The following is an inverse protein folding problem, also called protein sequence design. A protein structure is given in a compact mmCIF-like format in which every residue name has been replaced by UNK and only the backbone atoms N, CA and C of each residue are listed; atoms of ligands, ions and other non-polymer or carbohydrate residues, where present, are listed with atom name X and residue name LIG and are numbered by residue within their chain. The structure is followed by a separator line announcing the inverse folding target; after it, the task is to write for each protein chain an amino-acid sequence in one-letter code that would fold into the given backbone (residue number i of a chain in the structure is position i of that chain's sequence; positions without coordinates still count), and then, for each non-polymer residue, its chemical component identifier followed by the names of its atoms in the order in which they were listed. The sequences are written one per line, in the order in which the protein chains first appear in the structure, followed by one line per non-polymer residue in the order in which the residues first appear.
data_IF_189690341199
#
_entry.id   IF_189690341199
#
_cell.length_a   1.000
_cell.length_b   1.000
_cell.length_c   1.000
_cell.angle_alpha   90.00
_cell.angle_beta   90.00
_cell.angle_gamma   90.00
#
_symmetry.space_group_name_H-M   'P 1'
#
loop_
_entity.id
_entity.type
_entity.pdbx_description
1 polymer ?
#
# COMPACT_ATOMS: atom_id res chain seq x y z
N UNK A 1 7.77 -22.91 -16.81
CA UNK A 1 7.84 -21.62 -16.85
C UNK A 1 9.39 -21.22 -17.66
N UNK A 2 9.48 -20.65 -18.33
CA UNK A 2 10.97 -20.66 -18.77
C UNK A 2 10.64 -18.69 -18.56
N UNK A 3 11.67 -18.23 -17.40
CA UNK A 3 11.58 -16.80 -17.25
C UNK A 3 12.33 -15.74 -18.53
N UNK A 4 13.50 -16.11 -18.81
CA UNK A 4 14.16 -15.21 -19.90
C UNK A 4 13.32 -15.29 -20.96
N UNK A 5 12.82 -16.13 -21.85
CA UNK A 5 11.84 -16.31 -22.80
C UNK A 5 10.49 -15.10 -22.43
N UNK A 6 9.88 -15.21 -21.34
CA UNK A 6 8.64 -14.53 -21.18
C UNK A 6 9.16 -13.35 -21.01
N UNK A 7 10.49 -12.62 -20.13
CA UNK A 7 10.72 -11.05 -19.78
C UNK A 7 11.31 -11.18 -21.55
N UNK A 8 11.88 -11.79 -22.56
CA UNK A 8 12.69 -11.48 -23.39
C UNK A 8 11.36 -10.68 -24.52
N UNK A 9 10.33 -11.49 -23.97
CA UNK A 9 9.09 -11.07 -25.06
C UNK A 9 8.14 -9.93 -24.63
N UNK A 10 8.15 -9.64 -23.31
CA UNK A 10 7.75 -8.69 -22.56
C UNK A 10 8.39 -7.67 -23.13
N UNK A 11 10.10 -7.53 -22.83
CA UNK A 11 10.85 -6.32 -22.90
C UNK A 11 10.91 -5.51 -24.44
N UNK A 12 10.56 -6.96 -25.33
CA UNK A 12 10.35 -6.61 -26.63
C UNK A 12 9.00 -5.53 -27.00
N UNK A 13 8.03 -5.79 -26.38
CA UNK A 13 6.52 -5.21 -26.57
C UNK A 13 6.95 -4.06 -25.48
N UNK A 14 7.13 -4.17 -24.70
CA UNK A 14 7.06 -2.84 -23.62
C UNK A 14 8.74 -2.20 -23.28
N UNK A 15 9.02 -1.22 -24.44
CA UNK A 15 10.78 -1.13 -24.33
C UNK A 15 10.28 0.07 -23.24
N UNK A 16 11.52 0.36 -22.80
CA UNK A 16 11.53 1.33 -21.29
C UNK A 16 10.72 1.27 -20.64
N UNK A 17 9.94 0.49 -20.33
CA UNK A 17 8.97 0.45 -18.46
C UNK A 17 10.04 -0.35 -18.00
N UNK A 18 10.57 0.42 -17.63
CA UNK A 18 11.98 -0.51 -16.68
C UNK A 18 11.28 -1.01 -14.83
N UNK A 19 10.44 0.03 -14.39
CA UNK A 19 9.81 -0.42 -13.28
C UNK A 19 8.66 -1.36 -13.22
N UNK A 20 8.16 -1.69 -14.41
CA UNK A 20 7.24 -2.45 -14.66
C UNK A 20 7.86 -3.89 -15.10
N UNK A 21 8.64 -3.70 -15.73
CA UNK A 21 9.26 -5.22 -16.10
C UNK A 21 10.36 -5.56 -15.18
N UNK A 22 10.85 -4.64 -14.23
CA UNK A 22 11.16 -5.16 -12.99
C UNK A 22 10.26 -5.78 -12.10
N UNK A 23 9.64 -5.12 -11.84
CA UNK A 23 8.66 -5.78 -10.91
C UNK A 23 7.59 -6.94 -11.11
N UNK A 24 7.66 -7.36 -12.62
CA UNK A 24 7.58 -8.53 -13.47
C UNK A 24 8.16 -9.71 -13.15
N UNK A 25 9.61 -9.32 -13.28
CA UNK A 25 10.49 -10.16 -13.30
C UNK A 25 11.06 -10.82 -11.53
N UNK A 26 10.61 -9.72 -10.58
CA UNK A 26 10.34 -10.08 -9.00
C UNK A 26 8.91 -10.93 -9.31
N UNK A 27 8.35 -10.62 -9.17
CA UNK A 27 7.10 -11.52 -9.14
C UNK A 27 7.36 -13.34 -9.74
N UNK A 28 7.95 -13.14 -10.89
CA UNK A 28 8.19 -14.31 -11.90
C UNK A 28 9.18 -14.95 -10.94
N UNK A 29 10.30 -14.73 -10.48
CA UNK A 29 11.38 -15.72 -9.94
C UNK A 29 10.96 -15.97 -8.75
N UNK A 30 9.73 -15.13 -7.60
CA UNK A 30 8.99 -16.01 -6.82
C UNK A 30 7.67 -17.04 -6.82
N UNK A 31 7.28 -17.11 -7.93
CA UNK A 31 6.41 -17.96 -8.22
C UNK A 31 7.04 -19.46 -8.99
N UNK A 32 8.27 -19.06 -9.85
CA UNK A 32 8.53 -20.49 -10.89
C UNK A 32 8.35 -21.76 -10.19
N UNK A 33 8.66 -22.24 -8.88
CA UNK A 33 8.58 -23.25 -8.65
C UNK A 33 7.56 -23.63 -8.26
N UNK A 34 6.18 -23.18 -7.59
CA UNK A 34 5.04 -23.27 -7.82
C UNK A 34 4.67 -23.35 -9.20
N UNK A 35 4.48 -22.96 -9.66
CA UNK A 35 3.44 -22.42 -11.46
C UNK A 35 4.08 -23.83 -12.11
N UNK A 36 5.70 -24.13 -11.79
CA UNK A 36 5.58 -25.53 -12.52
C UNK A 36 5.62 -26.59 -12.34
N UNK A 37 4.53 -26.88 -10.64
CA UNK A 37 4.13 -28.10 -10.31
C UNK A 37 2.22 -27.85 -10.87
N UNK A 38 2.06 -26.87 -11.37
CA UNK A 38 0.74 -26.84 -12.53
C UNK A 38 0.67 -26.95 -13.75
N UNK A 39 0.76 -28.22 -14.52
CA UNK A 39 0.70 -27.81 -15.88
C UNK A 39 -0.61 -27.50 -16.90
N UNK A 40 -1.49 -27.58 -15.84
CA UNK A 40 -2.90 -27.02 -16.49
C UNK A 40 -2.43 -25.10 -16.76
N UNK A 41 -1.79 -24.73 -15.77
CA UNK A 41 -1.37 -23.19 -16.00
C UNK A 41 -0.55 -22.84 -17.16
N UNK A 42 0.24 -24.09 -17.60
CA UNK A 42 1.27 -23.74 -18.57
C UNK A 42 0.35 -23.79 -19.55
N UNK A 43 -0.59 -24.88 -19.80
CA UNK A 43 -1.19 -24.85 -21.26
C UNK A 43 -2.79 -24.10 -21.40
N UNK A 44 -2.60 -23.53 -20.06
CA UNK A 44 -3.75 -22.17 -20.38
C UNK A 44 -2.68 -20.51 -20.42
N UNK A 45 -1.70 -21.00 -20.48
CA UNK A 45 -1.06 -19.79 -20.84
C UNK A 45 -0.69 -18.55 -19.84
N UNK A 46 -0.88 -18.95 -18.79
CA UNK A 46 -2.04 -18.13 -17.40
C UNK A 46 -0.51 -16.94 -17.53
N UNK A 47 0.66 -17.08 -17.32
CA UNK A 47 1.44 -16.39 -16.85
C UNK A 47 1.56 -15.31 -18.34
N UNK A 48 1.38 -15.37 -19.34
CA UNK A 48 1.66 -14.60 -20.45
C UNK A 48 0.48 -13.67 -20.53
N UNK A 49 -1.03 -14.40 -20.00
CA UNK A 49 -2.18 -13.28 -20.06
C UNK A 49 -2.10 -12.52 -18.68
N UNK A 50 -0.95 -13.19 -17.47
CA UNK A 50 -1.27 -12.42 -16.38
C UNK A 50 -0.40 -10.91 -16.03
N UNK A 51 0.71 -11.16 -17.04
CA UNK A 51 1.29 -9.96 -17.11
C UNK A 51 0.85 -9.00 -17.84
N UNK A 52 0.07 -9.52 -19.11
CA UNK A 52 -0.66 -8.28 -19.97
C UNK A 52 -1.83 -7.75 -18.73
N UNK A 53 -1.76 -6.43 -19.12
CA UNK A 53 -3.30 -5.41 -18.42
C UNK A 53 -4.03 -6.25 -19.11
N UNK A 54 -5.02 -6.19 -18.60
CA UNK A 54 -6.77 -6.36 -19.41
C UNK A 54 -6.76 -4.92 -19.83
N UNK A 55 -6.35 -3.73 -19.72
CA UNK A 55 -6.78 -2.74 -20.44
C UNK A 55 -6.08 -1.19 -20.02
N UNK A 56 -5.63 -0.66 -20.78
CA UNK A 56 -4.97 0.56 -20.50
C UNK A 56 -5.63 2.02 -20.79
N UNK A 57 -6.17 2.94 -20.32
CA UNK A 57 -6.78 3.72 -20.56
C UNK A 57 -5.37 5.06 -20.74
N UNK A 58 -5.50 5.73 -21.57
CA UNK A 58 -4.29 7.13 -21.60
C UNK A 58 -5.07 7.91 -22.62
N UNK A 59 -5.36 8.75 -21.89
CA UNK A 59 -6.93 10.58 -22.09
C UNK A 59 -5.63 12.04 -21.74
N UNK A 60 -6.05 12.66 -22.26
CA UNK A 60 -5.48 14.28 -22.35
C UNK A 60 -6.29 14.64 -21.47
N UNK A 61 -5.76 15.82 -20.14
CA UNK A 61 -7.00 16.27 -19.24
C UNK A 61 -6.05 18.16 -19.66
N UNK A 62 -6.99 18.63 -20.13
CA UNK A 62 -7.01 19.67 -20.13
C UNK A 62 -8.21 20.77 -19.42
N UNK A 63 -7.19 21.85 -18.79
CA UNK A 63 -7.67 22.40 -17.59
C UNK A 63 -7.29 23.81 -17.76
N UNK A 64 -7.69 24.45 -16.94
CA UNK A 64 -7.38 26.33 -16.99
C UNK A 64 -6.91 26.57 -15.20
N UNK A 65 -5.80 27.02 -15.09
CA UNK A 65 -5.49 27.66 -13.81
C UNK A 65 -6.11 28.92 -13.29
N UNK A 66 -5.63 29.28 -12.23
CA UNK A 66 -6.31 30.80 -11.65
C UNK A 66 -5.76 32.32 -11.78
N UNK A 67 -4.78 31.88 -13.10
CA UNK A 67 -4.57 32.89 -14.10
C UNK A 67 -4.90 33.06 -15.19
N UNK A 68 -6.11 31.89 -15.89
CA UNK A 68 -6.83 31.91 -17.29
C UNK A 68 -6.48 30.95 -18.48
N UNK A 69 -4.72 30.83 -17.76
CA UNK A 69 -4.07 29.73 -18.93
C UNK A 69 -4.26 28.83 -18.61
N UNK A 70 -4.35 27.89 -20.01
CA UNK A 70 -4.76 26.12 -20.34
C UNK A 70 -3.38 25.87 -20.00
N UNK A 71 -3.71 25.06 -19.38
CA UNK A 71 -3.02 24.04 -18.97
C UNK A 71 -3.64 21.98 -19.85
N UNK A 72 -2.65 21.60 -19.84
CA UNK A 72 -2.53 20.55 -20.25
C UNK A 72 -1.62 19.29 -19.37
N UNK A 73 -2.51 18.50 -19.43
CA UNK A 73 -1.92 16.91 -18.67
C UNK A 73 -1.95 16.06 -19.36
N UNK A 74 -1.49 14.87 -18.52
CA UNK A 74 -2.05 13.02 -19.39
C UNK A 74 -2.70 12.32 -17.97
N UNK A 75 -4.02 11.57 -18.49
CA UNK A 75 -4.11 11.09 -17.61
C UNK A 75 -3.77 9.74 -18.12
N UNK A 76 -4.38 8.76 -17.17
CA UNK A 76 -4.27 7.02 -17.32
C UNK A 76 -5.14 6.20 -16.56
N UNK A 77 -5.44 5.45 -17.29
CA UNK A 77 -6.63 4.37 -16.18
C UNK A 77 -5.69 2.89 -16.69
N UNK A 78 -5.22 1.95 -15.64
CA UNK A 78 -4.59 0.61 -15.99
C UNK A 78 -5.51 -0.13 -15.46
N UNK A 79 -6.40 -0.81 -16.22
CA UNK A 79 -7.34 -1.93 -15.94
C UNK A 79 -6.58 -2.98 -15.75
N UNK A 80 -5.61 -3.62 -14.65
CA UNK A 80 -4.80 -5.05 -15.02
C UNK A 80 -5.11 -6.20 -14.84
N UNK A 81 -5.91 -6.52 -13.99
CA UNK A 81 -6.77 -8.02 -13.84
C UNK A 81 -8.24 -7.58 -12.93
N UNK A 82 -9.54 -8.15 -13.72
CA UNK A 82 -10.24 -8.64 -12.96
C UNK A 82 -10.97 -10.15 -12.27
N UNK A 83 -9.72 -11.38 -12.58
CA UNK A 83 -10.05 -12.33 -12.21
C UNK A 83 -11.46 -12.65 -11.03
N UNK A 84 -10.70 -11.88 -10.11
CA UNK A 84 -11.33 -11.98 -8.34
C UNK A 84 -12.02 -11.05 -8.36
N UNK A 85 -12.32 -9.68 -9.07
CA UNK A 85 -13.53 -8.92 -8.78
C UNK A 85 -13.29 -7.43 -9.41
N UNK A 86 -14.02 -6.38 -9.73
CA UNK A 86 -13.61 -5.57 -10.03
C UNK A 86 -12.35 -4.86 -9.69
N UNK A 87 -11.68 -4.16 -11.23
CA UNK A 87 -10.43 -3.69 -10.65
C UNK A 87 -10.41 -2.36 -9.43
N UNK A 88 -8.99 -2.53 -8.75
CA UNK A 88 -9.70 -1.78 -7.47
C UNK A 88 -7.87 -1.40 -7.80
N UNK A 89 -7.84 -0.24 -7.26
CA UNK A 89 -6.79 0.52 -6.64
C UNK A 89 -6.26 2.22 -6.88
N UNK A 90 -5.61 2.88 -6.20
CA UNK A 90 -5.45 4.60 -6.16
C UNK A 90 -5.39 5.07 -7.60
N UNK A 91 -5.49 6.51 -7.30
CA UNK A 91 -5.21 7.10 -8.32
C UNK A 91 -3.80 8.15 -8.02
N UNK A 92 -2.78 7.90 -8.84
CA UNK A 92 -1.61 9.26 -8.28
C UNK A 92 -1.47 10.52 -9.28
N UNK A 93 -1.61 11.45 -8.52
CA UNK A 93 -1.13 12.75 -8.72
C UNK A 93 0.34 13.17 -8.51
N UNK A 94 1.11 13.07 -9.53
CA UNK A 94 2.39 13.30 -9.45
C UNK A 94 3.61 13.56 -10.73
N UNK A 95 4.31 14.94 -10.86
CA UNK A 95 5.41 15.37 -11.97
C UNK A 95 5.54 13.96 -12.46
N UNK A 96 6.56 12.84 -11.90
CA UNK A 96 7.26 11.56 -12.35
C UNK A 96 6.41 10.72 -13.35
N UNK A 97 4.44 10.84 -12.77
CA UNK A 97 3.88 9.67 -13.57
C UNK A 97 3.89 9.63 -14.85
N UNK A 98 4.11 8.45 -15.19
CA UNK A 98 4.08 7.18 -16.78
C UNK A 98 3.45 6.20 -16.58
N UNK A 99 3.56 5.82 -17.80
CA UNK A 99 2.91 4.46 -17.78
C UNK A 99 3.37 3.44 -17.33
N UNK A 100 5.04 3.23 -17.37
CA UNK A 100 5.73 2.50 -16.55
C UNK A 100 5.25 1.77 -14.59
N UNK A 101 5.02 2.82 -14.53
CA UNK A 101 5.02 3.28 -12.80
C UNK A 101 3.59 2.60 -12.89
N UNK A 102 2.41 3.03 -13.54
CA UNK A 102 1.00 2.89 -13.56
C UNK A 102 0.65 1.59 -13.62
N UNK A 103 1.88 0.84 -14.71
CA UNK A 103 1.55 -0.44 -14.55
C UNK A 103 1.97 -1.41 -13.75
N UNK A 104 3.63 -0.87 -13.36
CA UNK A 104 4.24 -1.19 -12.17
C UNK A 104 3.11 -1.69 -10.71
N UNK A 105 2.42 -0.41 -10.48
CA UNK A 105 1.52 -0.34 -9.56
C UNK A 105 0.48 -1.24 -9.58
N UNK A 106 -0.08 -1.62 -10.60
CA UNK A 106 -1.21 -2.28 -10.88
C UNK A 106 -1.05 -3.49 -10.94
N UNK A 107 -0.06 -4.21 -11.67
CA UNK A 107 0.28 -5.46 -11.26
C UNK A 107 0.64 -5.95 -10.20
N UNK A 108 1.56 -5.00 -9.37
CA UNK A 108 1.51 -5.23 -7.54
C UNK A 108 0.18 -5.60 -7.25
N UNK A 109 -0.82 -4.64 -7.44
CA UNK A 109 -1.90 -4.30 -6.64
C UNK A 109 -2.92 -5.54 -7.02
N UNK A 110 -2.75 -6.02 -7.88
CA UNK A 110 -3.19 -7.59 -8.24
C UNK A 110 -2.81 -8.10 -7.11
N UNK A 111 -2.22 -8.70 -6.95
CA UNK A 111 -1.38 -9.77 -5.92
C UNK A 111 -1.93 -9.19 -4.46
N UNK A 112 -1.91 -7.91 -3.90
CA UNK A 112 -2.00 -7.47 -3.15
C UNK A 112 -3.51 -7.51 -2.74
N UNK A 113 -4.50 -7.44 -3.40
CA UNK A 113 -5.56 -6.99 -3.51
C UNK A 113 -5.93 -8.69 -3.29
N UNK A 114 -5.25 -9.71 -4.04
CA UNK A 114 -5.62 -11.23 -3.82
C UNK A 114 -5.33 -11.43 -2.61
N UNK A 115 -4.51 -11.37 -1.73
CA UNK A 115 -4.27 -11.84 -0.39
C UNK A 115 -5.40 -11.43 0.60
N UNK A 116 -5.97 -9.96 0.54
CA UNK A 116 -7.03 -9.33 1.06
C UNK A 116 -8.33 -10.35 1.69
N UNK A 117 -8.26 -11.62 0.96
CA UNK A 117 -9.51 -12.91 1.01
C UNK A 117 -10.66 -12.00 -0.14
N UNK A 118 -10.68 -10.51 0.25
CA UNK A 118 -12.02 -10.00 -0.35
C UNK A 118 -11.85 -9.91 -2.12
N UNK A 119 -13.32 -9.55 -3.05
CA UNK A 119 -13.67 -10.10 -4.28
C UNK A 119 -13.01 -8.34 -4.94
N UNK A 120 -11.23 -8.38 -5.10
CA UNK A 120 -11.21 -7.13 -5.66
C UNK A 120 -9.63 -7.48 -6.46
N UNK A 121 -9.81 -7.49 -7.80
CA UNK A 121 -9.27 -7.32 -8.93
C UNK A 121 -8.10 -6.10 -8.79
N UNK A 122 -7.03 -6.12 -9.90
CA UNK A 122 -5.86 -5.11 -9.74
C UNK A 122 -5.83 -4.22 -10.71
N UNK A 123 -5.74 -2.78 -10.67
CA UNK A 123 -5.43 -1.74 -10.90
C UNK A 123 -4.97 -0.15 -10.54
N UNK A 124 -4.61 0.37 -11.51
CA UNK A 124 -3.97 1.74 -10.94
C UNK A 124 -4.17 2.84 -11.70
N UNK A 125 -4.19 4.04 -11.80
CA UNK A 125 -4.56 5.20 -12.54
C UNK A 125 -3.51 6.41 -12.26
N UNK A 126 -3.72 7.34 -12.97
CA UNK A 126 -2.82 9.02 -12.33
C UNK A 126 -3.10 9.89 -13.34
N UNK A 127 -1.93 10.70 -12.74
CA UNK A 127 -2.28 11.84 -14.23
C UNK A 127 -0.64 12.52 -14.05
N UNK A 128 0.20 13.01 -14.65
CA UNK A 128 1.72 13.85 -14.40
C UNK A 128 1.22 15.45 -13.67
N UNK A 129 -0.07 15.66 -13.55
CA UNK A 129 -0.42 16.75 -12.93
C UNK A 129 0.25 16.31 -11.10
N UNK A 130 0.75 17.67 -11.15
CA UNK A 130 1.30 18.17 -9.50
C UNK A 130 0.40 19.07 -8.76
N UNK A 131 -0.07 18.50 -7.42
CA UNK A 131 -0.73 19.05 -6.82
C UNK A 131 -0.02 20.52 -5.95
N UNK A 132 1.04 19.91 -5.87
CA UNK A 132 1.94 20.86 -5.04
C UNK A 132 2.16 22.15 -5.93
N UNK A 133 1.47 23.64 -5.12
CA UNK A 133 1.58 24.83 -5.32
C UNK A 133 0.34 24.87 -6.08
N UNK A 134 -0.50 24.17 -5.90
CA UNK A 134 -2.07 24.71 -6.65
C UNK A 134 -2.98 24.65 -5.59
N UNK A 135 -3.50 25.34 -6.19
CA UNK A 135 -4.95 26.41 -5.25
C UNK A 135 -6.26 25.10 -5.38
N UNK A 136 -6.82 25.13 -4.11
CA UNK A 136 -7.53 24.43 -4.20
C UNK A 136 -8.61 24.18 -5.15
N UNK A 137 -9.22 25.62 -5.97
CA UNK A 137 -9.89 25.99 -7.26
C UNK A 137 -9.46 25.04 -8.26
N UNK A 138 -7.92 25.24 -8.81
CA UNK A 138 -7.27 24.69 -9.68
C UNK A 138 -7.29 23.16 -9.28
N UNK A 139 -7.36 23.04 -8.28
CA UNK A 139 -7.08 20.71 -7.86
C UNK A 139 -8.54 20.38 -8.11
N UNK A 140 -9.28 21.62 -7.77
CA UNK A 140 -10.98 20.91 -8.36
C UNK A 140 -11.08 20.72 -9.99
N UNK A 141 -10.99 21.82 -10.50
CA UNK A 141 -10.90 21.85 -11.96
C UNK A 141 -10.12 21.22 -12.38
N UNK A 142 -9.15 20.60 -12.22
CA UNK A 142 -8.10 19.75 -12.34
C UNK A 142 -8.91 17.87 -12.43
N UNK A 143 -9.54 17.91 -11.04
CA UNK A 143 -10.04 16.46 -10.52
C UNK A 143 -11.57 16.45 -11.40
N UNK A 144 -12.11 17.46 -11.85
CA UNK A 144 -13.08 17.15 -12.89
C UNK A 144 -12.96 17.29 -14.39
N UNK A 145 -11.65 17.49 -14.99
CA UNK A 145 -11.45 17.74 -15.72
C UNK A 145 -10.94 16.11 -16.50
N UNK A 146 -10.40 15.61 -15.41
CA UNK A 146 -9.74 14.17 -15.49
C UNK A 146 -10.94 13.45 -15.38
N UNK A 147 -12.31 13.59 -14.99
CA UNK A 147 -13.03 12.51 -14.55
C UNK A 147 -13.88 12.41 -15.83
N UNK A 148 -14.26 13.66 -16.58
CA UNK A 148 -14.78 13.86 -17.77
C UNK A 148 -14.40 12.94 -18.97
N UNK A 149 -13.25 12.72 -18.86
CA UNK A 149 -12.90 10.99 -19.58
C UNK A 149 -13.05 9.72 -18.83
N UNK A 150 -12.79 9.46 -17.27
CA UNK A 150 -12.38 8.69 -17.00
C UNK A 150 -13.94 8.01 -16.34
N UNK A 151 -15.16 8.70 -16.33
CA UNK A 151 -15.89 8.15 -15.98
C UNK A 151 -16.82 7.50 -16.10
N UNK A 152 -16.18 7.19 -18.07
CA UNK A 152 -16.51 6.02 -18.63
C UNK A 152 -16.42 4.31 -18.35
N UNK A 153 -15.64 4.67 -17.46
CA UNK A 153 -14.69 3.42 -17.46
C UNK A 153 -14.41 2.95 -16.32
N UNK A 154 -14.92 3.36 -15.36
CA UNK A 154 -15.69 3.28 -13.72
C UNK A 154 -16.32 2.97 -13.13
N UNK A 155 -16.50 2.06 -12.30
CA UNK A 155 -18.28 2.23 -11.57
C UNK A 155 -17.99 0.88 -10.49
N UNK A 156 -19.32 0.84 -9.59
CA UNK A 156 -19.01 -0.29 -8.49
C UNK A 156 -18.93 -1.71 -8.96
N UNK A 157 -19.27 -2.14 -9.75
CA UNK A 157 -18.79 -3.40 -10.20
C UNK A 157 -17.66 -3.81 -11.66
N UNK A 158 -17.16 -2.00 -11.71
CA UNK A 158 -16.48 -2.63 -12.94
C UNK A 158 -14.96 -2.09 -12.35
N UNK A 159 -14.34 -0.92 -11.93
CA UNK A 159 -13.60 -0.48 -11.57
C UNK A 159 -13.65 0.88 -10.59
N UNK A 160 -13.23 0.57 -9.21
CA UNK A 160 -13.47 1.21 -7.98
C UNK A 160 -12.03 2.01 -7.66
N UNK A 161 -11.49 3.41 -7.88
CA UNK A 161 -10.23 3.86 -7.61
C UNK A 161 -10.40 4.32 -6.34
N UNK A 162 -9.19 4.61 -5.98
CA UNK A 162 -9.09 5.42 -4.22
C UNK A 162 -8.03 6.45 -4.30
N UNK A 163 -7.59 7.05 -3.43
CA UNK A 163 -6.67 7.97 -3.31
C UNK A 163 -5.02 6.83 -3.24
N UNK A 164 -4.45 7.77 -3.93
CA UNK A 164 -2.82 7.48 -3.58
C UNK A 164 -2.11 8.95 -3.55
N UNK A 165 -1.01 8.94 -3.85
CA UNK A 165 0.38 10.34 -3.44
C UNK A 165 -0.42 10.91 -4.65
N UNK A 166 -0.71 11.92 -4.35
CA UNK A 166 -1.19 13.62 -4.49
C UNK A 166 -3.23 13.16 -4.88
N UNK A 167 -3.53 11.98 -4.13
CA UNK A 167 -4.89 12.00 -4.55
C UNK A 167 -5.18 11.89 -2.61
N UNK A 168 -5.73 12.38 -1.84
CA UNK A 168 -6.21 12.62 -0.62
C UNK A 168 -7.70 12.87 -0.54
N UNK A 169 -8.70 12.90 0.33
CA UNK A 169 -9.66 13.18 0.76
C UNK A 169 -10.23 14.05 -0.12
N UNK A 170 -9.77 15.63 -0.13
CA UNK A 170 -10.12 16.79 -1.21
C UNK A 170 -10.22 16.13 -2.32
N UNK A 171 -9.57 15.52 -3.29
CA UNK A 171 -9.23 15.09 -4.38
C UNK A 171 -10.63 13.85 -4.69
N UNK A 172 -10.31 12.58 -3.88
CA UNK A 172 -12.03 11.74 -3.86
C UNK A 172 -13.49 12.69 -3.85
N UNK A 173 -12.96 14.04 -2.96
CA UNK A 173 -14.30 14.53 -2.96
C UNK A 173 -14.92 15.19 -3.79
N UNK A 174 -13.87 16.01 -4.97
CA UNK A 174 -14.09 16.42 -6.14
C UNK A 174 -14.27 15.16 -7.62
N UNK A 175 -13.33 14.22 -7.33
CA UNK A 175 -13.86 13.44 -8.27
C UNK A 175 -14.84 12.79 -7.96
N UNK A 176 -16.04 12.30 -6.94
CA UNK A 176 -17.04 11.58 -6.94
C UNK A 176 -17.90 12.73 -6.83
N UNK A 177 -17.71 13.66 -6.51
CA UNK A 177 -18.79 14.85 -6.75
C UNK A 177 -19.17 14.90 -8.79
N UNK A 178 -17.92 15.05 -9.02
CA UNK A 178 -18.13 15.15 -10.76
C UNK A 178 -18.75 13.72 -11.19
N UNK A 179 -17.91 12.40 -10.71
CA UNK A 179 -18.52 11.53 -11.42
C UNK A 179 -19.90 11.07 -10.99
N UNK A 180 -20.59 11.77 -9.56
CA UNK A 180 -21.97 11.51 -9.78
C UNK A 180 -22.84 12.54 -10.49
N UNK A 181 -22.07 13.61 -11.22
CA UNK A 181 -23.14 14.44 -11.72
C UNK A 181 -23.07 13.91 -13.05
N UNK A 182 -22.15 13.57 -13.62
CA UNK A 182 -22.26 13.07 -14.63
C UNK A 182 -22.93 10.99 -14.73
N UNK A 183 -22.81 10.84 -14.03
CA UNK A 183 -23.72 9.12 -14.07
C UNK A 183 -25.21 9.26 -13.53
N UNK A 184 -25.18 10.16 -12.88
CA UNK A 184 -26.20 10.56 -11.72
C UNK A 184 -26.42 9.73 -10.67
N UNK A 185 -25.54 8.49 -10.26
CA UNK A 185 -25.57 7.73 -9.15
C UNK A 185 -24.90 8.01 -8.12
N UNK A 186 -25.32 7.59 -7.00
CA UNK A 186 -24.62 7.57 -5.59
C UNK A 186 -24.10 6.27 -4.78
N UNK A 187 -23.07 5.64 -5.74
CA UNK A 187 -22.38 4.49 -5.73
C UNK A 187 -21.26 4.56 -5.13
N UNK A 188 -20.99 3.06 -4.54
CA UNK A 188 -19.39 2.90 -4.11
C UNK A 188 -18.34 2.96 -4.83
N UNK A 189 -18.32 3.90 -6.30
CA UNK A 189 -17.20 4.01 -7.21
C UNK A 189 -15.95 4.14 -6.61
N UNK A 190 -16.06 5.02 -5.70
CA UNK A 190 -14.16 5.21 -5.03
C UNK A 190 -14.63 4.90 -3.42
N UNK A 191 -13.43 4.54 -2.89
CA UNK A 191 -13.21 4.48 -1.75
C UNK A 191 -12.03 5.60 -1.37
N UNK A 192 -11.91 5.69 -0.05
CA UNK A 192 -11.11 6.60 0.87
C UNK A 192 -12.12 7.90 1.02
N UNK A 193 -13.61 7.93 0.42
CA UNK A 193 -14.48 9.12 0.88
C UNK A 193 -14.56 9.49 2.19
N UNK A 194 -15.37 10.81 2.41
CA UNK A 194 -15.76 11.82 3.61
C UNK A 194 -16.81 10.64 4.24
N UNK A 195 -16.66 10.54 5.59
CA UNK A 195 -17.35 9.73 6.71
C UNK A 195 -19.07 10.32 6.01
N UNK A 196 -19.31 11.78 5.63
CA UNK A 196 -20.40 12.11 5.52
C UNK A 196 -21.39 11.70 4.21
N UNK A 197 -20.27 10.91 2.92
CA UNK A 197 -20.95 10.47 2.26
C UNK A 197 -19.88 9.35 1.43
N UNK A 198 -20.12 8.28 2.54
CA UNK A 198 -20.05 6.57 2.21
C UNK A 198 -18.78 6.60 2.60
N UNK A 199 -17.90 7.48 3.47
CA UNK A 199 -16.74 6.34 3.56
C UNK A 199 -16.69 5.72 4.94
N UNK A 200 -15.44 4.87 4.85
CA UNK A 200 -15.62 3.74 6.12
C UNK A 200 -14.71 4.20 7.52
N UNK A 201 -15.52 4.62 8.27
CA UNK A 201 -14.57 4.33 9.79
C UNK A 201 -13.36 3.61 9.73
N UNK A 202 -12.34 3.59 10.41
CA UNK A 202 -10.97 3.22 10.35
C UNK A 202 -9.80 3.06 9.28
N UNK A 203 -10.74 3.73 8.30
CA UNK A 203 -9.26 4.03 7.26
C UNK A 203 -8.42 4.99 7.07
N UNK A 204 -8.45 5.85 7.83
CA UNK A 204 -7.08 6.62 8.00
C UNK A 204 -5.73 6.18 8.78
N UNK A 205 -6.17 4.93 9.89
CA UNK A 205 -5.55 4.32 10.45
C UNK A 205 -5.35 2.88 10.16
N UNK A 206 -5.98 2.58 9.03
CA UNK A 206 -6.27 0.87 8.59
C UNK A 206 -4.62 0.47 8.38
N UNK A 207 -4.05 0.91 7.53
CA UNK A 207 -2.83 0.67 7.35
C UNK A 207 -1.54 0.55 7.72
N UNK A 208 -1.76 1.37 8.83
CA UNK A 208 -0.77 0.97 10.66
C UNK A 208 -1.72 0.47 11.58
N UNK A 209 -2.82 -0.24 11.17
CA UNK A 209 -3.45 -0.97 12.31
C UNK A 209 -3.60 -2.21 11.84
N UNK A 210 -3.56 -2.53 10.29
CA UNK A 210 -3.31 -3.63 9.52
C UNK A 210 -2.00 -4.23 9.85
N UNK A 211 -0.92 -3.34 9.76
CA UNK A 211 0.88 -3.75 10.08
C UNK A 211 1.21 -4.08 11.57
N UNK A 212 0.29 -3.90 12.74
CA UNK A 212 0.65 -3.80 13.46
C UNK A 212 -0.39 -5.32 13.56
N UNK A 213 -1.31 -5.91 13.41
CA UNK A 213 -1.84 -6.82 13.53
C UNK A 213 -1.12 -7.93 12.78
N UNK A 214 -0.64 -7.87 11.82
CA UNK A 214 0.39 -8.93 10.69
C UNK A 214 1.62 -9.10 11.90
N UNK A 215 2.26 -7.72 12.40
CA UNK A 215 3.66 -8.08 12.74
C UNK A 215 3.45 -8.54 13.87
N UNK A 216 1.70 -8.73 15.20
CA UNK A 216 1.96 -9.08 16.36
C UNK A 216 1.91 -10.56 16.21
N UNK A 217 1.32 -11.15 14.75
CA UNK A 217 0.60 -12.76 14.31
C UNK A 217 2.20 -13.02 13.74
N UNK A 218 3.40 -12.64 13.20
CA UNK A 218 4.70 -13.16 12.71
C UNK A 218 4.93 -13.28 14.54
N UNK A 219 5.22 -12.42 15.19
CA UNK A 219 5.97 -12.52 16.80
C UNK A 219 5.10 -14.04 17.29
N UNK A 220 4.31 -13.86 17.38
CA UNK A 220 2.97 -15.30 18.30
C UNK A 220 3.79 -15.96 17.21
N UNK A 221 3.86 -16.57 15.93
CA UNK A 221 4.80 -18.10 15.60
C UNK A 221 5.60 -18.55 15.90
N UNK A 222 6.77 -16.99 16.26
CA UNK A 222 7.63 -17.54 17.45
C UNK A 222 7.65 -17.29 18.55
N UNK A 223 6.45 -17.76 19.26
CA UNK A 223 6.23 -17.66 20.78
C UNK A 223 6.48 -16.31 21.31
N UNK A 224 6.51 -14.69 20.58
CA UNK A 224 6.94 -13.96 21.10
C UNK A 224 6.03 -13.17 21.44
N UNK A 225 5.22 -12.31 22.96
CA UNK A 225 4.46 -11.70 22.84
C UNK A 225 4.87 -9.90 22.66
N UNK A 226 4.64 -8.97 21.99
CA UNK A 226 4.81 -7.58 21.67
C UNK A 226 4.29 -7.08 22.43
N UNK A 227 3.88 -7.26 23.66
CA UNK A 227 3.91 -6.63 25.13
C UNK A 227 5.23 -5.88 25.71
N UNK A 228 5.24 -5.39 25.67
CA UNK A 228 6.92 -5.11 26.47
C UNK A 228 7.99 -4.58 25.85
N UNK A 229 7.74 -4.87 24.13
CA UNK A 229 8.77 -4.57 23.52
C UNK A 229 9.15 -3.11 23.06
N UNK A 230 10.57 -2.84 22.42
CA UNK A 230 10.52 -1.36 22.55
C UNK A 230 10.78 -1.30 20.47
N UNK A 231 10.15 -0.11 19.89
CA UNK A 231 9.40 -0.38 18.32
C UNK A 231 10.26 0.78 17.97
N UNK A 232 11.06 0.95 17.20
CA UNK A 232 11.20 2.08 16.09
C UNK A 232 10.55 2.16 15.43
N UNK A 233 9.81 3.30 15.05
CA UNK A 233 8.78 3.98 13.98
C UNK A 233 9.35 4.85 13.01
N UNK A 234 9.33 4.71 12.17
CA UNK A 234 9.61 6.31 10.94
C UNK A 234 8.32 6.89 10.75
N UNK A 235 8.07 8.32 10.38
CA UNK A 235 7.49 8.82 9.71
C UNK A 235 6.66 9.15 11.24
N UNK A 236 5.79 9.74 10.96
CA UNK A 236 4.66 10.89 12.06
C UNK A 236 2.99 10.48 11.13
N UNK A 237 3.31 10.67 10.06
CA UNK A 237 1.88 10.21 9.26
C UNK A 237 0.86 9.23 9.43
N UNK A 238 -0.03 9.37 8.46
CA UNK A 238 -1.32 8.41 8.98
C UNK A 238 -0.88 6.84 9.26
N UNK A 239 0.23 6.30 8.56
CA UNK A 239 0.31 5.15 8.45
C UNK A 239 1.71 4.91 10.29
N UNK A 240 1.90 5.98 10.38
CA UNK A 240 3.14 5.58 11.57
C UNK A 240 2.10 5.66 12.74
N UNK A 241 1.05 6.84 12.47
CA UNK A 241 0.46 7.22 13.99
C UNK A 241 -1.00 5.86 14.24
N UNK A 242 -1.63 5.64 12.97
CA UNK A 242 -1.80 4.07 13.08
C UNK A 242 -1.39 2.95 13.93
N UNK A 243 0.10 3.09 13.15
CA UNK A 243 0.97 1.96 13.99
C UNK A 243 1.60 2.13 15.04
N UNK A 244 1.13 3.67 16.17
CA UNK A 244 1.88 3.75 17.06
C UNK A 244 1.01 3.70 18.03
N UNK A 245 -0.38 4.09 17.04
CA UNK A 245 -1.64 4.09 18.46
C UNK A 245 -2.12 2.17 18.91
N UNK A 246 -1.98 1.58 17.62
CA UNK A 246 -1.88 -0.37 17.80
C UNK A 246 -0.77 -1.11 18.85
N UNK A 247 0.04 -0.24 17.92
CA UNK A 247 1.26 -0.76 19.21
C UNK A 247 1.02 -0.22 20.66
N UNK A 248 0.95 0.66 20.98
CA UNK A 248 0.93 1.37 22.14
C UNK A 248 -0.59 0.27 22.84
N UNK A 249 -1.46 0.12 22.10
CA UNK A 249 -3.23 -0.35 22.55
C UNK A 249 -2.45 -2.27 22.69
N UNK A 250 -1.56 -2.54 22.20
CA UNK A 250 -0.94 -3.85 22.69
C UNK A 250 -0.09 -3.76 23.58
N UNK A 251 0.26 -3.03 24.17
CA UNK A 251 1.16 -2.97 25.54
C UNK A 251 2.68 -2.91 24.72
N UNK A 252 3.10 -2.55 23.67
CA UNK A 252 4.38 -2.44 23.22
C UNK A 252 4.88 -0.88 23.23
N UNK A 253 5.92 -0.50 23.53
CA UNK A 253 6.52 0.99 23.53
C UNK A 253 7.26 1.38 22.58
N UNK A 254 6.77 2.67 21.62
CA UNK A 254 6.82 2.98 20.57
C UNK A 254 7.83 3.95 21.38
N UNK A 255 8.94 4.06 20.51
CA UNK A 255 10.22 5.21 21.34
C UNK A 255 10.66 6.07 20.04
N UNK A 256 10.36 5.76 19.04
CA UNK A 256 10.68 7.14 17.46
C UNK A 256 9.89 7.08 16.95
N UNK A 257 9.60 8.21 16.31
CA UNK A 257 8.89 8.83 15.49
C UNK A 257 9.63 10.04 14.21
N UNK A 258 9.08 10.29 13.10
CA UNK A 258 10.44 10.57 12.08
C UNK A 258 9.61 11.47 11.26
N UNK A 259 9.91 12.72 10.56
CA UNK A 259 9.63 13.59 9.76
C UNK A 259 11.20 13.82 9.10
N UNK A 260 10.75 14.44 7.76
CA UNK A 260 12.00 14.96 6.55
C UNK A 260 13.25 15.84 7.34
N UNK A 261 12.72 16.39 8.48
CA UNK A 261 13.69 16.79 9.16
C UNK A 261 14.53 16.28 10.20
N UNK A 262 14.47 14.91 10.57
CA UNK A 262 14.61 14.35 11.27
C UNK A 262 13.98 12.86 12.11
N UNK A 263 14.40 12.42 13.22
CA UNK A 263 14.00 11.73 14.24
C UNK A 263 14.03 12.08 15.48
N UNK A 264 12.62 11.42 16.34
CA UNK A 264 12.62 12.00 17.81
C UNK A 264 12.63 10.80 18.30
N UNK A 265 13.90 10.57 19.42
CA UNK A 265 13.43 9.56 20.33
C UNK A 265 12.74 10.27 21.89
N UNK A 266 12.00 9.40 22.23
CA UNK A 266 11.21 9.24 23.58
C UNK A 266 11.40 7.92 23.98
N UNK A 267 12.15 7.88 25.09
CA UNK A 267 12.52 6.94 26.07
C UNK A 267 11.38 6.65 26.34
N UNK A 268 10.21 7.31 27.00
CA UNK A 268 9.04 7.14 27.88
C UNK A 268 7.97 6.58 26.89
N UNK A 269 8.25 6.94 25.57
CA UNK A 269 7.32 6.09 24.85
C UNK A 269 6.23 7.10 23.99
N UNK A 270 5.87 6.81 23.19
CA UNK A 270 4.78 7.45 22.41
C UNK A 270 3.49 7.39 22.18
N UNK A 271 2.58 7.55 23.33
CA UNK A 271 1.34 7.30 24.23
C UNK A 271 0.50 8.21 24.59
N UNK A 272 -0.50 8.22 24.79
CA UNK A 272 -2.20 9.23 25.82
C UNK A 272 -1.52 10.35 24.45
N UNK A 273 -1.67 11.42 25.28
CA UNK A 273 -1.61 12.77 24.39
C UNK A 273 -0.65 12.78 23.27
N UNK A 274 0.57 12.55 23.77
CA UNK A 274 1.50 12.70 22.20
C UNK A 274 1.17 12.26 21.09
N UNK A 275 0.01 10.80 21.00
CA UNK A 275 -0.47 10.44 19.80
C UNK A 275 -1.22 10.98 19.36
N UNK A 276 -1.98 11.95 19.84
CA UNK A 276 -3.19 12.92 19.63
C UNK A 276 -2.36 14.00 19.11
N UNK A 277 -1.07 14.79 19.66
CA UNK A 277 -0.16 15.62 18.98
C UNK A 277 0.38 15.63 17.75
N UNK A 278 0.34 13.90 17.25
CA UNK A 278 0.94 13.39 16.04
C UNK A 278 -0.04 13.83 15.02
N UNK A 279 -1.66 13.89 15.06
CA UNK A 279 -2.35 14.55 14.31
C UNK A 279 -2.62 15.92 14.61
N UNK A 280 -2.13 16.98 15.31
CA UNK A 280 -1.68 18.02 15.28
C UNK A 280 -0.15 18.75 14.39
N UNK A 281 0.73 17.79 14.22
CA UNK A 281 1.98 17.72 13.99
C UNK A 281 1.63 17.57 12.46
N UNK A 282 0.56 16.94 11.77
CA UNK A 282 0.34 16.09 10.36
C UNK A 282 -0.92 17.67 10.25
N UNK A 283 -2.00 17.83 10.91
CA UNK A 283 -2.53 19.50 10.19
C UNK A 283 -1.93 20.08 10.18
N UNK A 284 -0.80 20.83 10.77
CA UNK A 284 0.20 21.58 10.14
C UNK A 284 0.44 21.93 9.05
N UNK A 285 0.51 20.76 7.78
CA UNK A 285 1.38 20.62 6.71
C UNK A 285 2.78 21.12 6.63
N UNK A 286 3.35 21.27 7.62
CA UNK A 286 4.94 21.39 7.82
C UNK A 286 5.89 20.69 6.76
N UNK A 287 5.77 19.37 7.42
CA UNK A 287 6.37 18.01 7.25
C UNK A 287 7.29 18.30 7.97
N UNK A 288 7.09 18.44 9.03
CA UNK A 288 8.41 18.53 9.89
C UNK A 288 8.25 17.87 11.72
N UNK A 289 9.06 17.48 11.75
CA UNK A 289 8.85 16.69 13.48
C UNK A 289 9.04 17.49 14.81
N UNK A 290 10.16 18.04 14.89
CA UNK A 290 10.89 18.63 15.45
C UNK A 290 10.35 19.61 16.54
N UNK A 291 8.95 20.07 16.19
CA UNK A 291 7.93 20.28 17.28
C UNK A 291 7.43 19.67 18.64
N UNK A 292 7.73 17.71 18.31
CA UNK A 292 7.66 17.28 19.34
C UNK A 292 8.19 17.74 20.40
N UNK A 293 9.80 17.67 20.49
CA UNK A 293 10.60 17.52 21.35
C UNK A 293 10.56 19.04 21.93
N UNK A 294 10.15 20.07 21.83
CA UNK A 294 9.40 21.30 22.18
C UNK A 294 8.09 21.27 23.21
N UNK A 295 7.34 20.32 22.37
CA UNK A 295 5.82 20.06 23.25
C UNK A 295 6.34 19.33 24.53
N UNK A 296 7.41 18.10 24.48
CA UNK A 296 7.95 17.17 25.14
C UNK A 296 8.94 16.98 25.45
N UNK A 297 9.61 17.95 26.70
CA UNK A 297 10.96 18.50 26.93
C UNK A 297 11.50 17.09 27.27
N UNK A 298 11.56 15.65 27.54
CA UNK A 298 12.02 14.77 27.72
C UNK A 298 12.49 13.55 26.09
N UNK A 299 11.73 13.92 25.38
CA UNK A 299 12.34 13.38 23.92
C UNK A 299 12.97 14.28 23.26
N UNK A 300 14.06 13.64 22.50
CA UNK A 300 15.39 14.06 22.05
C UNK A 300 14.98 14.36 20.50
N UNK A 301 15.30 15.35 19.82
CA UNK A 301 15.63 15.33 18.25
C UNK A 301 16.32 15.63 17.50
N UNK A 302 16.99 14.47 16.66
CA UNK A 302 18.11 14.01 16.18
C UNK A 302 17.76 14.75 14.72
N UNK A 303 18.34 15.85 13.69
CA UNK A 303 18.25 16.15 12.88
C UNK A 303 18.94 15.55 11.02
N UNK A 304 18.42 15.27 10.42
CA UNK A 304 18.88 14.83 9.40
C UNK A 304 19.63 13.72 9.63
N UNK A 305 18.64 12.57 10.56
CA UNK A 305 18.71 11.44 10.96
C UNK A 305 18.17 10.85 11.13
N UNK A 306 18.21 9.34 10.71
CA UNK A 306 17.18 7.89 10.87
C UNK A 306 17.12 7.38 12.22
N UNK A 307 15.90 6.65 12.23
CA UNK A 307 15.68 5.69 13.50
C UNK A 307 16.62 4.25 13.80
N UNK A 308 16.85 4.27 12.61
CA UNK A 308 17.57 2.63 12.88
C UNK A 308 18.88 2.52 13.56
N UNK A 309 19.43 3.33 13.74
CA UNK A 309 20.64 3.42 14.81
C UNK A 309 20.00 3.21 16.34
N UNK A 310 19.02 3.80 16.50
CA UNK A 310 18.33 3.51 17.90
C UNK A 310 17.93 1.97 18.58
N UNK A 311 18.45 1.74 19.35
CA UNK A 311 18.12 -0.02 19.84
C UNK A 311 16.88 -0.22 20.07
N UNK A 312 16.35 -0.90 19.87
CA UNK A 312 15.13 -1.79 19.83
C UNK A 312 15.11 -3.30 19.73
N UNK A 313 13.47 -3.91 19.91
CA UNK A 313 12.91 -5.49 19.53
C UNK A 313 12.52 -5.12 17.90
N UNK A 314 12.04 -3.84 17.90
CA UNK A 314 11.20 -3.88 15.99
C UNK A 314 11.21 -2.97 15.33
N UNK A 315 11.53 -3.04 14.33
CA UNK A 315 11.73 -1.84 13.62
C UNK A 315 10.63 -1.71 12.20
N UNK A 316 9.99 -0.06 12.21
CA UNK A 316 8.58 -0.46 11.70
C UNK A 316 9.08 0.51 10.53
N UNK A 317 8.93 0.79 8.75
CA UNK A 317 9.06 1.23 8.50
C UNK A 317 7.31 2.12 7.68
N UNK A 318 7.19 3.41 8.12
CA UNK A 318 5.87 3.96 7.60
C UNK A 318 6.20 4.96 7.69
N UNK A 319 7.38 5.59 6.64
CA UNK A 319 7.33 6.96 6.10
C UNK A 319 7.34 7.37 4.46
N UNK A 320 8.13 6.40 3.70
CA UNK A 320 8.90 6.78 2.33
C UNK A 320 9.24 5.40 1.87
N UNK A 321 9.28 5.12 0.19
CA UNK A 321 9.67 5.28 -0.75
C UNK A 321 11.51 4.13 0.13
N UNK A 322 11.81 3.38 -0.10
CA UNK A 322 13.68 3.25 0.08
C UNK A 322 13.98 4.00 1.32
N UNK A 323 13.36 4.27 2.59
CA UNK A 323 13.74 4.46 3.66
C UNK A 323 14.77 3.97 5.00
N UNK A 324 14.92 2.79 4.14
CA UNK A 324 15.67 1.65 4.77
C UNK A 324 16.37 0.72 4.03
N UNK A 325 17.40 1.14 3.89
CA UNK A 325 18.80 0.56 2.71
C UNK A 325 19.58 -0.75 3.55
N UNK A 326 20.67 -1.62 2.78
CA UNK A 326 21.21 -2.24 2.99
C UNK A 326 22.39 -1.99 4.61
N UNK A 327 22.50 -0.92 4.80
CA UNK A 327 23.25 -0.54 5.72
C UNK A 327 22.57 -0.19 6.73
N UNK A 328 21.66 0.23 6.73
CA UNK A 328 20.74 0.20 7.73
C UNK A 328 19.87 -1.09 8.26
N UNK A 329 19.91 -1.99 7.46
CA UNK A 329 19.70 -3.60 7.69
C UNK A 329 20.91 -4.23 8.05
N UNK A 330 22.03 -4.08 7.99
CA UNK A 330 23.30 -4.42 8.76
C UNK A 330 23.00 -3.85 10.00
N UNK A 331 22.42 -2.58 10.35
CA UNK A 331 23.06 -2.06 12.00
C UNK A 331 21.78 -2.93 12.15
N UNK A 332 20.52 -3.19 11.78
CA UNK A 332 19.46 -3.74 12.57
C UNK A 332 19.41 -5.28 13.34
N UNK A 333 20.35 -5.94 12.55
CA UNK A 333 21.05 -7.47 12.49
C UNK A 333 22.08 -7.33 13.69
N UNK A 334 22.95 -6.32 13.54
CA UNK A 334 24.21 -5.88 14.43
C UNK A 334 23.63 -5.93 15.94
N UNK A 335 22.22 -4.73 16.11
CA UNK A 335 21.56 -4.54 17.15
C UNK A 335 20.98 -5.97 17.40
N UNK A 336 20.60 -7.10 16.72
CA UNK A 336 19.51 -7.93 17.46
C UNK A 336 18.32 -8.08 17.31
N UNK A 337 17.76 -7.24 16.38
CA UNK A 337 16.40 -6.56 16.45
C UNK A 337 15.75 -8.16 15.88
N UNK A 338 14.66 -8.41 16.50
CA UNK A 338 13.67 -9.50 16.28
C UNK A 338 12.96 -9.62 15.00
N UNK A 339 12.52 -8.41 14.82
CA UNK A 339 11.81 -8.21 13.45
C UNK A 339 11.61 -7.01 12.76
N UNK A 340 11.15 -6.70 11.25
CA UNK A 340 11.17 -5.59 10.60
C UNK A 340 9.60 -5.68 9.93
N UNK A 341 8.45 -4.56 10.12
CA UNK A 341 7.62 -4.61 9.43
C UNK A 341 7.73 -3.34 8.15
N UNK A 342 7.49 -3.69 7.15
CA UNK A 342 7.18 -2.55 6.00
C UNK A 342 5.84 -2.33 5.81
N UNK A 343 5.36 -1.45 6.64
CA UNK A 343 4.24 -1.03 6.53
C UNK A 343 4.02 0.06 5.79
N UNK A 344 5.12 1.09 5.30
CA UNK A 344 5.06 2.03 4.08
C UNK A 344 5.27 0.85 2.26
N UNK A 345 5.22 1.63 1.96
CA UNK A 345 5.37 1.28 0.37
C UNK A 345 6.18 1.21 0.01
N UNK A 346 7.08 -0.39 -0.13
CA UNK A 346 8.51 -0.10 -0.67
C UNK A 346 9.42 0.87 -0.07
N UNK A 347 9.22 -0.05 1.45
CA UNK A 347 10.29 1.01 2.45
C UNK A 347 11.40 0.81 2.71
N UNK A 348 12.07 -0.64 2.19
CA UNK A 348 12.96 -1.07 2.40
C UNK A 348 13.68 -1.11 0.86
N UNK A 349 14.68 -1.13 0.41
CA UNK A 349 15.75 -1.34 -0.55
C UNK A 349 15.77 -2.78 -0.62
N UNK A 350 16.00 -3.26 -2.14
CA UNK A 350 15.99 -4.80 -2.38
C UNK A 350 17.28 -5.32 -1.61
N UNK A 351 18.35 -4.21 -1.44
CA UNK A 351 19.78 -5.08 -0.61
C UNK A 351 19.12 -5.11 0.87
N UNK A 352 18.09 -4.38 1.41
CA UNK A 352 17.87 -4.47 2.71
C UNK A 352 16.92 -5.62 2.88
N UNK A 353 16.04 -6.52 2.11
CA UNK A 353 15.06 -7.73 1.89
C UNK A 353 16.18 -8.62 1.60
N UNK A 354 17.16 -8.57 0.90
CA UNK A 354 17.82 -9.47 0.67
C UNK A 354 18.58 -10.50 1.59
N UNK A 355 18.93 -8.96 2.51
CA UNK A 355 20.15 -9.27 3.45
C UNK A 355 19.22 -9.84 5.06
N UNK A 356 18.10 -9.34 5.16
CA UNK A 356 17.02 -9.99 6.13
C UNK A 356 16.76 -11.13 6.06
N UNK A 357 15.99 -11.58 4.41
CA UNK A 357 16.24 -13.14 4.16
C UNK A 357 17.57 -14.18 4.49
N UNK A 358 18.65 -13.31 4.09
CA UNK A 358 19.97 -14.28 4.01
C UNK A 358 20.11 -14.45 5.40
N UNK A 359 20.01 -13.77 6.29
CA UNK A 359 20.07 -13.40 7.93
C UNK A 359 18.84 -14.40 8.86
N UNK A 360 17.73 -14.81 8.01
CA UNK A 360 16.60 -15.66 8.01
C UNK A 360 15.60 -14.32 9.29
N UNK A 361 16.76 -13.46 9.38
CA UNK A 361 15.69 -12.27 10.40
C UNK A 361 14.26 -12.68 10.32
N UNK A 362 13.21 -11.95 10.87
CA UNK A 362 11.78 -12.23 10.65
C UNK A 362 11.47 -10.96 9.87
N UNK A 363 10.80 -10.81 8.69
CA UNK A 363 10.72 -9.72 7.71
C UNK A 363 9.07 -9.82 7.49
N UNK A 364 8.52 -8.51 7.78
CA UNK A 364 6.98 -8.64 6.90
C UNK A 364 7.04 -7.90 5.65
N UNK A 365 6.69 -8.64 4.50
CA UNK A 365 6.91 -7.40 3.30
C UNK A 365 5.87 -6.66 3.49
N UNK A 366 5.95 -5.59 2.44
CA UNK A 366 4.95 -4.48 2.18
C UNK A 366 3.59 -4.91 1.45
N UNK A 367 3.83 -5.83 0.82
CA UNK A 367 2.47 -6.51 -0.04
C UNK A 367 1.17 -7.00 0.70
N UNK A 368 2.33 -7.78 2.00
CA UNK A 368 1.25 -8.28 3.11
C UNK A 368 0.79 -7.26 4.23
N UNK A 369 2.01 -7.07 5.10
CA UNK A 369 1.78 -6.09 6.36
C UNK A 369 1.01 -5.05 6.25
N UNK A 370 0.85 -3.77 4.86
CA UNK A 370 0.69 -2.62 4.77
C UNK A 370 -0.75 -3.12 3.83
N UNK A 371 -1.31 -4.35 3.66
CA UNK A 371 -2.76 -4.60 2.76
C UNK A 371 -3.75 -4.34 4.06
N UNK A 372 -3.60 -3.91 5.18
CA UNK A 372 -4.71 -3.31 5.84
C UNK A 372 -5.64 -1.67 5.45
N UNK A 373 -4.97 -0.76 5.00
CA UNK A 373 -5.75 0.05 3.96
C UNK A 373 -6.52 -0.37 2.61
N UNK A 374 -6.42 -1.25 1.87
CA UNK A 374 -7.05 -1.83 1.07
C UNK A 374 -8.16 -2.73 1.32
N UNK A 375 -7.49 -3.59 2.57
CA UNK A 375 -8.48 -4.44 2.99
C UNK A 375 -9.88 -3.70 3.65
N UNK A 376 -9.46 -2.65 4.78
CA UNK A 376 -10.25 -1.59 4.83
C UNK A 376 -11.45 -0.92 3.47
N UNK A 377 -10.73 -0.74 2.36
CA UNK A 377 -11.19 -0.15 1.27
C UNK A 377 -12.40 -1.18 0.45
N UNK A 378 -11.94 -2.52 0.68
CA UNK A 378 -12.54 -3.42 0.68
C UNK A 378 -14.23 -3.54 0.85
N UNK A 379 -13.84 -3.44 2.85
CA UNK A 379 -15.02 -3.20 3.62
C UNK A 379 -15.61 -1.83 3.61
N UNK A 380 -15.19 -0.77 2.67
CA UNK A 380 -15.97 0.25 2.62
C UNK A 380 -16.90 0.27 1.62
N UNK A 381 -16.59 -0.32 0.28
CA UNK A 381 -17.14 -1.34 -0.79
C UNK A 381 -18.57 -2.05 -0.01
N UNK A 382 -18.06 -3.40 0.65
CA UNK A 382 -19.08 -3.85 1.19
C UNK A 382 -20.39 -2.95 1.91
N UNK A 383 -19.74 -1.85 2.97
CA UNK A 383 -20.97 -0.91 4.00
C UNK A 383 -21.59 -0.24 2.47
N UNK A 384 -20.70 0.44 1.34
CA UNK A 384 -21.58 1.14 0.17
C UNK A 384 -22.77 0.47 -0.56
N UNK A 385 -22.08 -1.00 -1.00
CA UNK A 385 -23.31 -1.80 -1.46
C UNK A 385 -24.14 -2.37 -0.38
N UNK A 386 -24.40 -2.55 0.67
CA UNK A 386 -25.37 -2.75 1.70
C UNK A 386 -26.24 -1.76 2.04
N UNK A 387 -25.56 0.03 1.71
CA UNK A 387 -26.32 0.48 2.35
C UNK A 387 -26.44 1.38 4.06
N UNK A 388 -25.14 0.85 4.69
CA UNK A 388 -25.12 0.64 6.20
C UNK A 388 -23.73 0.85 6.61
N UNK A 389 -23.50 1.92 7.65
CA UNK A 389 -22.29 2.11 7.60
C UNK A 389 -22.24 1.25 9.43
N UNK A 390 -20.91 0.87 9.19
CA UNK A 390 -20.54 0.10 10.30
C UNK A 390 -19.95 1.10 11.50
N UNK A 391 -19.50 0.20 13.08
CA UNK A 391 -19.21 0.85 13.60
C UNK A 391 -17.63 0.44 13.70
N UNK A 392 -16.30 1.95 14.29
CA UNK A 392 -15.28 1.31 14.55
C UNK A 392 -14.82 -0.07 14.56
N UNK A 393 -15.55 -0.29 15.95
CA UNK A 393 -15.10 -1.62 16.33
C UNK A 393 -15.29 -3.05 15.43
N UNK A 394 -16.42 -2.47 14.57
CA UNK A 394 -16.72 -3.38 13.45
C UNK A 394 -15.97 -3.50 12.93
N UNK A 395 -15.45 -2.49 11.92
CA UNK A 395 -14.74 -2.67 10.53
C UNK A 395 -12.99 -3.05 11.61
N UNK A 396 -12.84 -2.70 12.85
CA UNK A 396 -11.42 -3.06 13.32
C UNK A 396 -11.47 -4.47 13.23
N UNK A 397 -12.50 -4.84 14.11
CA UNK A 397 -12.55 -6.61 14.11
C UNK A 397 -12.34 -7.46 13.04
N UNK A 398 -13.08 -6.66 11.55
CA UNK A 398 -12.72 -7.54 10.26
C UNK A 398 -11.68 -7.54 9.98
N UNK A 399 -11.29 -6.09 10.10
CA UNK A 399 -9.60 -5.64 9.06
C UNK A 399 -8.54 -6.48 10.36
N UNK A 400 -9.05 -6.95 11.70
CA UNK A 400 -8.02 -7.66 12.34
C UNK A 400 -8.34 -9.22 11.81
N UNK A 401 -9.43 -9.97 11.96
CA UNK A 401 -9.78 -11.46 11.01
C UNK A 401 -9.07 -11.44 9.27
N UNK A 402 -8.70 -10.53 8.67
CA UNK A 402 -8.23 -10.24 7.12
C UNK A 402 -7.09 -9.97 7.64
N UNK A 403 -6.31 -9.42 8.27
CA UNK A 403 -4.96 -9.53 8.14
C UNK A 403 -4.17 -10.73 8.63
N UNK A 404 -5.10 -11.46 10.24
CA UNK A 404 -4.83 -13.27 10.13
C UNK A 404 -4.99 -13.62 9.00
N UNK A 405 -5.99 -13.81 8.26
CA UNK A 405 -5.99 -14.45 7.06
C UNK A 405 -4.91 -14.35 5.76
N UNK A 406 -4.59 -12.96 5.78
CA UNK A 406 -3.46 -12.98 4.97
C UNK A 406 -2.15 -13.30 5.33
N UNK A 407 -1.93 -13.60 6.94
CA UNK A 407 -0.78 -13.76 8.21
C UNK A 407 -0.92 -15.13 7.39
N UNK A 408 -1.75 -16.37 7.53
CA UNK A 408 -1.47 -17.55 7.39
C UNK A 408 -1.73 -17.80 5.99
N UNK A 409 -2.02 -17.31 4.82
CA UNK A 409 -1.83 -17.39 3.68
C UNK A 409 -0.14 -17.77 3.27
N UNK A 410 0.60 -16.31 4.19
CA UNK A 410 1.95 -16.25 3.99
C UNK A 410 2.60 -17.01 4.66
N UNK A 411 2.02 -17.55 5.60
CA UNK A 411 2.83 -19.04 6.32
C UNK A 411 2.51 -20.28 5.71
N UNK A 412 1.59 -20.81 5.12
CA UNK A 412 1.74 -21.45 4.35
C UNK A 412 2.30 -22.02 3.36
N UNK A 413 2.33 -20.53 2.64
CA UNK A 413 3.13 -20.90 0.86
C UNK A 413 4.82 -20.37 1.58
N UNK A 414 5.36 -19.84 2.43
CA UNK A 414 6.78 -19.39 2.38
C UNK A 414 7.08 -20.43 3.83
N UNK A 415 6.68 -20.88 4.42
CA UNK A 415 7.21 -21.94 5.10
C UNK A 415 8.26 -22.95 4.58
N UNK A 416 9.34 -22.94 5.01
CA UNK A 416 10.27 -23.69 4.16
C UNK A 416 10.84 -24.99 4.84
N UNK A 417 11.47 -25.72 4.24
CA UNK A 417 11.77 -27.31 5.02
C UNK A 417 12.79 -27.10 6.29
N UNK A 418 13.69 -26.35 6.63
CA UNK A 418 13.57 -25.78 7.59
C UNK A 418 12.99 -25.22 8.78
N UNK A 419 12.00 -24.59 8.64
CA UNK A 419 10.82 -24.25 9.42
C UNK A 419 11.00 -22.45 9.43
N UNK A 420 12.02 -22.28 8.63
CA UNK A 420 11.85 -20.41 8.26
C UNK A 420 10.74 -20.65 7.56
N UNK A 421 10.31 -18.56 7.83
CA UNK A 421 9.14 -18.77 6.90
C UNK A 421 9.33 -17.40 5.96
N UNK A 422 9.77 -17.57 5.00
CA UNK A 422 10.31 -16.18 3.81
C UNK A 422 8.91 -16.37 3.12
N UNK A 423 7.92 -14.74 4.34
CA UNK A 423 6.87 -14.10 3.83
C UNK A 423 7.01 -13.34 2.81
N UNK A 424 7.94 -13.21 2.28
CA UNK A 424 8.25 -12.29 0.36
C UNK A 424 7.20 -13.52 -0.09
N UNK A 425 7.77 -14.76 -0.27
CA UNK A 425 8.18 -15.76 -0.81
C UNK A 425 6.57 -16.25 -0.78
N UNK A 426 6.05 -16.36 0.24
CA UNK A 426 4.86 -16.61 0.70
C UNK A 426 3.45 -15.76 0.41
N UNK A 427 4.00 -14.48 0.58
CA UNK A 427 2.75 -13.46 -0.34
C UNK A 427 2.68 -13.43 -1.72
N UNK A 428 3.86 -13.59 -2.28
CA UNK A 428 3.71 -13.56 -3.99
C UNK A 428 3.08 -14.83 -4.38
N UNK A 429 2.96 -16.45 -3.76
CA UNK A 429 3.03 -17.16 -4.13
C UNK A 429 0.94 -17.19 -3.89
N UNK A 430 1.18 -17.42 -2.73
CA UNK A 430 -0.47 -16.79 -2.39
C UNK A 430 -1.49 -16.18 -3.33
N UNK A 431 -0.98 -14.74 -3.32
CA UNK A 431 -1.61 -13.78 -4.50
C UNK A 431 -1.80 -14.65 -5.72
N UNK A 432 -0.60 -15.14 -6.31
CA UNK A 432 -0.32 -15.43 -7.72
C UNK A 432 -1.62 -16.55 -7.42
N UNK A 433 -1.31 -17.68 -6.86
CA UNK A 433 -2.56 -18.85 -6.82
C UNK A 433 -3.90 -18.55 -6.74
N UNK A 434 -4.44 -17.60 -6.23
CA UNK A 434 -5.48 -17.02 -6.29
C UNK A 434 -6.31 -16.54 -7.58
N UNK A 435 -5.31 -15.65 -7.95
CA UNK A 435 -5.40 -15.25 -9.28
C UNK A 435 -5.74 -16.12 -10.31
N UNK A 436 -4.27 -16.97 -10.56
CA UNK A 436 -4.00 -18.17 -11.61
C UNK A 436 -5.58 -18.92 -11.51
N UNK A 437 -5.79 -19.81 -10.20
CA UNK A 437 -7.27 -20.53 -10.24
C UNK A 437 -8.13 -19.51 -10.66
N UNK A 438 -8.26 -18.22 -10.75
CA UNK A 438 -9.67 -17.86 -10.88
C UNK A 438 -10.03 -17.46 -12.54
N UNK A 439 -8.32 -17.18 -13.15
CA UNK A 439 -8.28 -16.70 -14.55
C UNK A 439 -8.56 -18.54 -15.20
N UNK A 440 -7.52 -19.67 -14.68
CA UNK A 440 -8.07 -20.73 -15.17
C UNK A 440 -9.47 -21.05 -15.62
N UNK A 441 -9.99 -20.60 -14.11
CA UNK A 441 -11.87 -21.33 -14.09
C UNK A 441 -12.78 -20.20 -15.04
N UNK A 442 -12.20 -19.08 -15.39
CA UNK A 442 -12.76 -18.44 -16.53
C UNK A 442 -12.75 -18.44 -17.96
N UNK A 443 -11.75 -19.55 -17.57
CA UNK A 443 -11.29 -19.54 -19.36
C UNK A 443 -10.46 -18.79 -20.15
N UNK A 444 -10.58 -18.61 -21.62
CA UNK A 444 -9.79 -17.37 -22.15
C UNK A 444 -10.43 -16.70 -22.64
N UNK A 445 -10.27 -15.32 -21.78
CA UNK A 445 -11.41 -13.96 -22.33
C UNK A 445 -10.25 -13.35 -21.73
#
# INVERSE_FOLDING_TARGET
MNIEKIMTSLEAKHPGESEYLQAVKEVLISIEEVYNQHPEFEKAKIIERLVEPDRIFTFRVTWVDDQGEVQTNLGYRVQFNNAIGPYKGGLRFHASVNLSILKFLGFEQTFKNALTTLPMGGGKGGSDFSPRGKSDAEIMRFCQAFVLELWRHIGPDMDVPAGDIGVGGREIGYIFGMYKKLTREFTGTFTGKGLEYGGSLIRPEATGFGGLYFVNQMLQTKGIDIKGKTIVVSGFGNVAWGAVTKATQLGAKVITISGPDGYILDEDGVSGDKIDYMLELRASGNDIVAPYAEKYPRAKFFANRRPWEVKADIALTCATQNELNGDDAQKLIDNKFICVGEISNMGCTPEAIDLFILKKMLYAPGKAVNAGGVATSGLEMSQNAMHLSWTAEEVDQKLHQIMHSIHAQCVKYGTEPDGYINYVKGANIAGFMKVAHAMLAQGIV
#
